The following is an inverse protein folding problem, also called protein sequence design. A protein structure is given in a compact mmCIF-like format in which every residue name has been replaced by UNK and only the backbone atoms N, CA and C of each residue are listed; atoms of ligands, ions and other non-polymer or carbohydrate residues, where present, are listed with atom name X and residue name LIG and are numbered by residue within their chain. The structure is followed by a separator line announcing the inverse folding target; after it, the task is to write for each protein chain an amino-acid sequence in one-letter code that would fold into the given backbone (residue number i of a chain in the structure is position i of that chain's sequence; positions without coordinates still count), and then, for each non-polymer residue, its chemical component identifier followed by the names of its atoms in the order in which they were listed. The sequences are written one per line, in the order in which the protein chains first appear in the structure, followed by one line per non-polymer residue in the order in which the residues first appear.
data_IF_825723908530
#
_entry.id   IF_825723908530
#
_cell.length_a   1.000
_cell.length_b   1.000
_cell.length_c   1.000
_cell.angle_alpha   90.00
_cell.angle_beta   90.00
_cell.angle_gamma   90.00
#
_symmetry.space_group_name_H-M   'P 1'
#
loop_
_entity.id
_entity.type
_entity.pdbx_description
1 polymer ?
#
# COMPACT_ATOMS: atom_id res chain seq x y z
N UNK A 1 -32.68 72.54 -25.82
CA UNK A 1 -31.96 72.02 -24.41
C UNK A 1 -33.51 70.95 -23.44
N UNK A 2 -33.02 69.56 -23.88
CA UNK A 2 -34.57 69.05 -22.84
C UNK A 2 -33.62 68.88 -21.56
N UNK A 3 -34.23 69.12 -20.32
CA UNK A 3 -34.37 69.20 -18.94
C UNK A 3 -34.16 68.03 -18.34
N UNK A 4 -33.88 66.97 -17.92
CA UNK A 4 -34.21 66.04 -17.50
C UNK A 4 -34.61 66.09 -15.84
N UNK A 5 -35.87 65.41 -16.03
CA UNK A 5 -36.23 65.47 -14.86
C UNK A 5 -36.42 64.64 -14.14
N UNK A 6 -35.32 64.87 -12.72
CA UNK A 6 -35.51 63.79 -12.08
C UNK A 6 -36.44 63.23 -10.94
N UNK A 7 -36.48 62.15 -10.70
CA UNK A 7 -37.76 61.17 -10.02
C UNK A 7 -37.73 61.51 -9.33
N UNK A 8 -39.01 61.94 -8.87
CA UNK A 8 -39.34 62.65 -7.11
C UNK A 8 -39.23 61.03 -6.43
N UNK A 9 -38.64 61.24 -5.32
CA UNK A 9 -37.99 60.09 -4.05
C UNK A 9 -39.34 59.41 -3.75
N UNK A 10 -40.49 59.88 -3.88
CA UNK A 10 -41.44 59.35 -3.23
C UNK A 10 -41.74 58.24 -4.35
N UNK A 11 -41.53 58.03 -5.63
CA UNK A 11 -41.70 57.17 -6.45
C UNK A 11 -40.73 55.75 -6.87
N UNK A 12 -39.40 56.28 -6.57
CA UNK A 12 -38.52 55.71 -6.39
C UNK A 12 -38.33 54.71 -4.89
N UNK A 13 -39.07 55.75 -3.89
CA UNK A 13 -39.36 54.36 -2.27
C UNK A 13 -40.23 53.47 -3.39
N UNK A 14 -41.50 53.47 -3.57
CA UNK A 14 -42.84 52.95 -3.95
C UNK A 14 -42.14 52.09 -4.88
N UNK A 15 -40.89 51.98 -5.85
CA UNK A 15 -40.62 51.12 -6.70
C UNK A 15 -39.81 50.21 -5.75
N UNK A 16 -39.21 51.02 -4.67
CA UNK A 16 -38.02 49.59 -4.30
C UNK A 16 -38.54 48.76 -3.08
N UNK A 17 -39.90 49.32 -2.53
CA UNK A 17 -40.97 48.89 -2.05
C UNK A 17 -41.81 47.74 -2.50
N UNK A 18 -41.73 47.93 -3.50
CA UNK A 18 -42.88 46.85 -4.60
C UNK A 18 -41.66 45.49 -4.91
N UNK A 19 -40.35 46.10 -5.50
CA UNK A 19 -39.36 45.11 -5.81
C UNK A 19 -39.06 44.48 -4.29
N UNK A 20 -38.80 44.97 -3.59
CA UNK A 20 -38.95 44.12 -1.80
C UNK A 20 -39.77 43.05 -1.54
N UNK A 21 -41.36 44.00 -1.79
CA UNK A 21 -42.03 42.27 -1.63
C UNK A 21 -42.13 41.18 -2.37
N UNK A 22 -42.15 41.82 -3.74
CA UNK A 22 -41.45 40.96 -4.55
C UNK A 22 -40.65 39.86 -4.81
N UNK A 23 -39.34 40.45 -4.23
CA UNK A 23 -38.16 39.54 -3.72
C UNK A 23 -38.59 38.84 -2.74
N UNK A 24 -39.60 38.79 -1.68
CA UNK A 24 -40.17 38.12 -0.70
C UNK A 24 -41.72 37.34 -0.88
N UNK A 25 -42.19 37.79 -2.32
CA UNK A 25 -43.28 36.89 -2.73
C UNK A 25 -42.29 35.77 -3.35
N UNK A 26 -41.69 35.50 -4.17
CA UNK A 26 -40.59 34.52 -5.20
C UNK A 26 -40.63 33.58 -3.99
N UNK A 27 -41.04 32.55 -4.30
CA UNK A 27 -41.13 31.33 -3.42
C UNK A 27 -39.53 30.78 -3.56
N UNK A 28 -39.38 30.26 -1.86
CA UNK A 28 -37.88 29.84 -1.63
C UNK A 28 -37.39 28.39 -2.98
N UNK A 29 -38.48 28.13 -2.90
CA UNK A 29 -38.41 27.35 -4.27
C UNK A 29 -38.03 27.69 -5.45
N UNK A 30 -38.32 29.05 -5.93
CA UNK A 30 -38.03 29.31 -7.34
C UNK A 30 -36.45 30.31 -7.64
N UNK A 31 -36.43 30.80 -5.91
CA UNK A 31 -34.88 31.17 -6.23
C UNK A 31 -33.84 29.79 -6.02
N UNK A 32 -34.03 28.72 -5.35
CA UNK A 32 -33.32 27.83 -5.65
C UNK A 32 -33.21 27.07 -6.72
N UNK A 33 -34.36 26.99 -7.76
CA UNK A 33 -34.24 26.50 -8.98
C UNK A 33 -33.76 27.79 -9.77
N UNK A 34 -33.80 28.79 -9.72
CA UNK A 34 -32.45 29.85 -9.84
C UNK A 34 -31.42 29.68 -9.93
N UNK A 35 -30.99 29.96 -8.36
CA UNK A 35 -29.55 29.50 -8.19
C UNK A 35 -29.07 28.60 -8.53
N UNK A 36 -29.83 26.98 -9.06
CA UNK A 36 -29.19 26.06 -9.60
C UNK A 36 -29.33 25.96 -10.91
N UNK A 37 -29.96 26.79 -11.60
CA UNK A 37 -29.67 26.91 -13.36
C UNK A 37 -28.87 28.08 -13.08
N UNK A 38 -28.08 28.67 -12.02
CA UNK A 38 -27.11 29.60 -12.46
C UNK A 38 -25.73 29.31 -12.15
N UNK A 39 -25.86 28.17 -11.35
CA UNK A 39 -24.55 27.03 -11.02
C UNK A 39 -24.63 26.15 -12.32
N UNK A 40 -25.51 25.43 -12.76
CA UNK A 40 -25.43 24.96 -13.28
C UNK A 40 -24.65 25.59 -14.81
N UNK A 41 -24.86 26.42 -15.14
CA UNK A 41 -24.40 27.77 -16.20
C UNK A 41 -23.12 28.16 -15.99
N UNK A 42 -22.89 28.83 -14.88
CA UNK A 42 -21.49 28.56 -15.23
C UNK A 42 -20.38 27.33 -14.37
N UNK A 43 -20.86 26.07 -14.32
CA UNK A 43 -19.88 24.44 -13.69
C UNK A 43 -20.17 24.41 -15.63
N UNK A 44 -21.21 24.18 -16.23
CA UNK A 44 -21.07 23.51 -17.57
C UNK A 44 -20.31 24.55 -18.40
N UNK A 45 -19.87 25.72 -18.53
CA UNK A 45 -19.31 26.84 -19.32
C UNK A 45 -18.00 26.75 -18.70
N UNK A 46 -17.58 26.88 -17.57
CA UNK A 46 -15.71 26.52 -16.26
C UNK A 46 -15.60 24.59 -17.25
N UNK A 47 -16.30 23.89 -17.23
CA UNK A 47 -16.52 22.71 -17.89
C UNK A 47 -15.88 22.36 -18.88
N UNK A 48 -16.27 23.16 -19.76
CA UNK A 48 -16.20 23.23 -21.34
C UNK A 48 -15.11 23.43 -21.48
N UNK A 49 -14.59 25.07 -21.12
CA UNK A 49 -13.40 26.03 -21.20
C UNK A 49 -12.54 24.78 -20.82
N UNK A 50 -12.54 23.82 -19.64
CA UNK A 50 -11.40 22.79 -20.05
C UNK A 50 -11.15 21.95 -21.11
N UNK A 51 -11.21 22.78 -22.25
CA UNK A 51 -10.63 21.67 -23.20
C UNK A 51 -8.93 21.43 -22.89
N UNK A 52 -8.64 20.33 -22.57
CA UNK A 52 -7.97 18.99 -22.67
C UNK A 52 -6.44 20.06 -22.20
N UNK A 53 -6.56 20.31 -20.54
CA UNK A 53 -5.06 20.84 -20.70
C UNK A 53 -4.19 19.93 -21.00
N UNK A 54 -2.73 20.26 -21.32
CA UNK A 54 -1.73 19.41 -22.20
C UNK A 54 -1.28 18.98 -21.15
N UNK A 55 -1.64 19.14 -20.07
CA UNK A 55 -1.11 18.63 -18.73
C UNK A 55 -1.56 16.39 -18.48
N UNK A 56 -3.10 16.68 -18.92
CA UNK A 56 -3.71 15.12 -19.02
C UNK A 56 -3.08 14.78 -20.42
N UNK A 57 -2.13 14.50 -20.98
CA UNK A 57 -1.65 14.27 -22.33
C UNK A 57 0.11 13.44 -21.47
N UNK A 58 0.47 13.93 -20.92
CA UNK A 58 1.70 13.57 -19.70
C UNK A 58 1.62 12.94 -18.89
N UNK A 59 0.31 12.94 -17.94
CA UNK A 59 0.21 12.11 -17.32
C UNK A 59 -0.31 10.99 -17.16
N UNK A 60 0.13 9.49 -17.09
CA UNK A 60 -0.40 8.09 -16.92
C UNK A 60 -1.35 7.98 -15.88
N UNK A 61 -2.50 7.51 -16.74
CA UNK A 61 -4.26 7.58 -16.09
C UNK A 61 -3.41 6.57 -15.06
N UNK A 62 -3.43 6.93 -13.51
CA UNK A 62 -3.50 6.05 -12.54
C UNK A 62 -4.77 5.40 -12.20
N UNK A 63 -5.57 6.05 -12.24
CA UNK A 63 -7.36 5.58 -11.71
C UNK A 63 -8.03 4.98 -12.70
N UNK A 64 -8.61 4.00 -12.70
CA UNK A 64 -9.25 3.11 -13.73
C UNK A 64 -10.65 2.69 -13.06
N UNK A 65 -12.06 3.16 -13.37
CA UNK A 65 -13.00 2.84 -12.77
C UNK A 65 -13.26 1.06 -12.30
N UNK A 66 -13.99 1.02 -11.18
CA UNK A 66 -13.85 -0.39 -11.31
C UNK A 66 -15.40 -0.53 -12.46
N UNK A 67 -15.51 -1.40 -13.14
CA UNK A 67 -16.24 -1.98 -14.10
C UNK A 67 -17.12 -2.63 -12.89
N UNK A 68 -18.91 -1.79 -13.60
CA UNK A 68 -19.77 -2.44 -13.02
C UNK A 68 -20.71 -4.01 -12.94
N UNK A 69 -20.66 -4.34 -12.34
CA UNK A 69 -21.25 -5.65 -11.68
C UNK A 69 -21.92 -6.61 -12.93
N UNK A 70 -22.48 -5.62 -13.89
CA UNK A 70 -23.48 -6.06 -15.21
C UNK A 70 -21.96 -6.75 -16.01
N UNK A 71 -20.97 -6.64 -15.84
CA UNK A 71 -19.58 -6.87 -17.03
C UNK A 71 -19.17 -8.05 -16.32
N UNK A 72 -20.07 -9.62 -16.04
CA UNK A 72 -19.38 -10.72 -15.48
C UNK A 72 -17.85 -10.72 -16.15
N UNK A 73 -17.59 -11.06 -17.64
CA UNK A 73 -16.65 -11.47 -18.40
C UNK A 73 -15.52 -10.60 -17.87
N UNK A 74 -15.21 -9.33 -17.77
CA UNK A 74 -14.17 -8.37 -17.15
C UNK A 74 -13.67 -9.02 -15.54
N UNK A 75 -14.97 -8.94 -14.84
CA UNK A 75 -14.80 -9.34 -13.57
C UNK A 75 -13.86 -10.79 -12.96
N UNK A 76 -14.33 -11.75 -14.26
CA UNK A 76 -13.75 -12.71 -14.38
C UNK A 76 -12.25 -12.56 -14.85
N UNK A 77 -11.91 -12.16 -16.03
CA UNK A 77 -10.72 -11.90 -16.44
C UNK A 77 -9.93 -11.32 -15.60
N UNK A 78 -10.47 -10.41 -14.56
CA UNK A 78 -9.67 -9.92 -13.78
C UNK A 78 -9.05 -11.02 -12.47
N UNK A 79 -10.22 -11.63 -11.94
CA UNK A 79 -10.11 -12.87 -10.87
C UNK A 79 -8.83 -13.86 -11.72
N UNK A 80 -9.41 -14.08 -12.78
CA UNK A 80 -7.66 -15.05 -13.37
C UNK A 80 -7.03 -14.45 -13.59
N UNK A 81 -6.96 -13.44 -13.83
CA UNK A 81 -5.50 -12.27 -13.45
C UNK A 81 -4.77 -12.07 -12.27
N UNK A 82 -5.60 -11.95 -11.61
CA UNK A 82 -5.18 -11.66 -10.07
C UNK A 82 -4.87 -13.21 -10.13
N UNK A 83 -5.63 -14.35 -9.66
CA UNK A 83 -5.56 -15.30 -9.66
C UNK A 83 -3.95 -16.10 -10.25
N UNK A 84 -3.46 -15.95 -11.59
CA UNK A 84 -2.56 -16.53 -12.03
C UNK A 84 -1.57 -15.74 -11.26
N UNK A 85 -1.42 -14.53 -11.33
CA UNK A 85 -0.60 -13.52 -10.60
C UNK A 85 0.14 -13.96 -9.19
N UNK A 86 -0.92 -13.72 -8.38
CA UNK A 86 -0.93 -14.80 -6.88
C UNK A 86 -0.49 -16.26 -7.07
N UNK A 87 -0.68 -16.42 -8.20
CA UNK A 87 -0.03 -18.32 -8.20
C UNK A 87 1.49 -17.97 -8.61
N UNK A 88 1.74 -16.98 -9.64
CA UNK A 88 3.46 -17.14 -9.69
C UNK A 88 4.29 -16.20 -8.34
N UNK A 89 3.32 -15.26 -7.88
CA UNK A 89 3.94 -15.19 -6.36
C UNK A 89 4.36 -16.36 -5.34
N UNK A 90 3.10 -17.11 -5.32
CA UNK A 90 2.82 -18.08 -4.03
C UNK A 90 4.23 -19.31 -4.75
N UNK A 91 4.34 -19.29 -5.67
CA UNK A 91 5.76 -20.11 -6.52
C UNK A 91 6.84 -19.60 -5.74
N UNK A 92 7.09 -18.25 -5.90
CA UNK A 92 8.50 -17.43 -5.49
C UNK A 92 8.48 -17.29 -3.84
N UNK A 93 8.19 -17.67 -3.22
CA UNK A 93 7.93 -18.10 -1.74
C UNK A 93 8.27 -19.07 -0.93
N UNK A 94 9.09 -19.20 -0.23
CA UNK A 94 10.02 -20.33 -0.10
C UNK A 94 8.67 -21.37 1.22
N UNK A 95 8.77 -22.86 0.47
CA UNK A 95 8.14 -23.64 0.97
C UNK A 95 8.94 -23.87 2.01
N UNK A 96 7.82 -24.64 3.31
CA UNK A 96 7.66 -25.32 4.92
C UNK A 96 9.06 -26.41 5.23
N UNK A 97 9.23 -26.74 4.12
CA UNK A 97 10.22 -27.68 3.40
C UNK A 97 11.81 -26.96 3.34
N UNK A 98 11.64 -26.18 2.56
CA UNK A 98 13.03 -25.52 2.28
C UNK A 98 13.18 -24.24 3.01
N UNK A 99 12.59 -23.85 4.14
CA UNK A 99 12.91 -23.08 5.54
C UNK A 99 13.31 -23.96 6.27
N UNK A 100 12.63 -25.14 6.93
CA UNK A 100 13.46 -25.87 7.39
C UNK A 100 15.04 -26.93 7.03
N UNK A 101 14.95 -26.40 5.90
CA UNK A 101 16.43 -26.90 4.89
C UNK A 101 17.30 -25.68 5.24
N UNK A 102 17.04 -24.82 4.86
CA UNK A 102 17.53 -23.41 5.30
C UNK A 102 18.09 -23.37 6.81
N UNK A 103 17.00 -23.37 7.83
CA UNK A 103 17.92 -23.54 8.93
C UNK A 103 18.41 -24.68 9.65
N UNK A 104 18.37 -25.68 9.34
CA UNK A 104 19.55 -26.82 9.51
C UNK A 104 20.84 -26.68 8.45
N UNK A 105 20.60 -25.92 7.74
CA UNK A 105 22.27 -25.25 7.13
C UNK A 105 22.75 -24.77 7.58
N UNK A 106 22.27 -23.02 7.97
CA UNK A 106 22.61 -22.32 9.15
C UNK A 106 23.41 -23.26 9.89
N UNK A 107 22.74 -23.71 10.95
CA UNK A 107 23.02 -24.36 12.35
C UNK A 107 24.31 -25.61 12.18
N UNK A 108 24.69 -25.96 10.88
CA UNK A 108 25.83 -26.72 10.61
C UNK A 108 26.98 -25.97 10.59
N UNK A 109 26.75 -24.72 10.13
CA UNK A 109 27.80 -23.93 9.70
C UNK A 109 28.04 -22.15 10.50
N UNK A 110 27.73 -22.42 11.82
CA UNK A 110 27.70 -21.98 13.02
C UNK A 110 29.03 -22.03 13.07
N UNK A 111 29.88 -21.12 13.78
CA UNK A 111 31.11 -20.32 13.82
C UNK A 111 31.17 -20.20 15.69
N UNK A 112 31.89 -20.99 16.25
CA UNK A 112 32.13 -20.83 17.93
C UNK A 112 33.01 -19.45 18.17
N UNK A 113 32.50 -18.66 19.51
CA UNK A 113 32.28 -19.49 20.44
C UNK A 113 30.49 -19.01 20.44
N UNK A 114 30.08 -20.24 20.88
CA UNK A 114 28.50 -19.82 21.71
C UNK A 114 28.33 -19.33 22.96
N UNK A 115 29.87 -18.34 23.13
CA UNK A 115 29.63 -17.60 24.82
C UNK A 115 28.39 -16.63 24.62
N UNK A 116 27.15 -17.08 24.27
CA UNK A 116 26.30 -16.04 24.23
C UNK A 116 25.10 -16.93 23.56
N UNK A 117 23.46 -16.76 24.07
CA UNK A 117 22.53 -17.75 23.36
C UNK A 117 22.11 -17.89 21.81
N UNK A 118 23.02 -17.00 21.28
CA UNK A 118 22.90 -16.60 20.10
C UNK A 118 24.22 -17.34 19.10
N UNK A 119 23.35 -18.03 17.73
CA UNK A 119 24.64 -18.44 17.09
C UNK A 119 24.61 -17.49 15.94
N UNK A 120 26.00 -17.65 15.91
CA UNK A 120 26.38 -16.62 14.50
C UNK A 120 27.28 -17.06 13.64
N UNK A 121 27.12 -16.79 12.33
CA UNK A 121 27.88 -16.72 11.04
C UNK A 121 28.44 -15.89 10.96
N UNK A 122 29.72 -16.52 9.82
CA UNK A 122 30.71 -16.01 9.22
C UNK A 122 30.45 -15.34 7.81
N UNK A 123 31.15 -14.79 7.25
CA UNK A 123 30.31 -13.97 5.56
C UNK A 123 30.66 -15.38 4.51
N UNK A 124 32.12 -16.23 4.98
CA UNK A 124 32.28 -17.15 4.33
C UNK A 124 31.27 -18.28 4.30
N UNK A 125 30.84 -18.66 5.30
CA UNK A 125 30.07 -19.59 5.79
C UNK A 125 28.62 -19.30 5.38
N UNK A 126 28.30 -18.18 5.49
CA UNK A 126 27.04 -16.90 4.80
C UNK A 126 26.96 -17.34 3.38
N UNK A 127 28.15 -17.32 2.32
CA UNK A 127 28.08 -17.62 1.00
C UNK A 127 28.18 -19.24 0.90
N UNK A 128 28.77 -19.74 1.22
CA UNK A 128 28.47 -21.63 1.53
C UNK A 128 27.20 -22.17 1.52
N UNK A 129 26.50 -21.93 2.72
CA UNK A 129 24.85 -21.78 2.87
C UNK A 129 24.57 -21.44 1.46
N UNK A 130 24.34 -20.22 1.05
CA UNK A 130 24.01 -19.77 -0.24
C UNK A 130 23.88 -20.41 -1.24
N UNK A 131 25.03 -21.24 -1.38
CA UNK A 131 25.25 -21.68 -2.59
C UNK A 131 24.86 -23.45 -2.45
N UNK A 132 24.75 -23.47 -1.49
CA UNK A 132 24.11 -24.87 -1.07
C UNK A 132 22.25 -25.11 -0.65
N UNK A 133 22.05 -23.79 -0.14
CA UNK A 133 20.63 -23.42 -0.40
C UNK A 133 20.21 -23.28 -1.67
N UNK A 134 18.87 -23.83 -1.98
CA UNK A 134 18.05 -23.77 -2.70
C UNK A 134 17.76 -22.28 -3.51
N UNK A 135 17.57 -22.78 -5.57
CA UNK A 135 17.82 -21.34 -6.04
C UNK A 135 16.90 -20.15 -5.58
N UNK A 136 15.66 -20.50 -4.94
CA UNK A 136 14.90 -19.49 -4.03
C UNK A 136 15.34 -18.80 -3.12
N UNK A 137 16.14 -19.40 -2.40
CA UNK A 137 16.85 -19.05 -0.90
C UNK A 137 18.30 -18.15 -1.62
N UNK A 138 18.53 -18.56 -2.90
CA UNK A 138 19.92 -17.51 -3.08
C UNK A 138 19.69 -16.04 -3.38
N UNK A 139 18.56 -15.87 -3.80
CA UNK A 139 17.88 -14.31 -3.35
C UNK A 139 18.13 -13.41 -2.44
N UNK A 140 17.80 -14.17 -1.29
CA UNK A 140 18.10 -13.76 0.16
C UNK A 140 19.24 -13.71 0.21
N UNK A 141 20.42 -14.23 -0.19
CA UNK A 141 21.86 -14.22 0.32
C UNK A 141 22.36 -13.41 -0.81
N UNK A 142 22.62 -12.36 -0.47
CA UNK A 142 22.92 -11.00 -1.15
C UNK A 142 23.94 -9.95 0.28
N UNK A 143 25.40 -9.87 -0.40
CA UNK A 143 26.04 -9.10 0.64
C UNK A 143 25.12 -7.94 1.29
N UNK A 144 24.41 -6.73 0.69
CA UNK A 144 23.51 -6.07 1.30
C UNK A 144 22.68 -6.52 2.72
N UNK A 145 22.38 -7.70 2.14
CA UNK A 145 21.22 -8.05 3.60
C UNK A 145 22.86 -8.56 4.66
N UNK A 146 23.86 -8.86 4.78
CA UNK A 146 24.63 -9.40 5.60
C UNK A 146 24.76 -8.14 5.69
N UNK A 147 25.42 -7.30 5.41
CA UNK A 147 25.73 -5.56 5.77
C UNK A 147 25.24 -5.08 6.40
N UNK A 148 23.10 -5.06 6.46
CA UNK A 148 22.19 -4.39 7.36
C UNK A 148 22.25 -5.49 8.32
N UNK A 149 22.62 -7.15 8.47
CA UNK A 149 22.42 -7.58 9.94
C UNK A 149 23.25 -7.64 10.11
N UNK A 150 25.02 -6.76 10.16
CA UNK A 150 25.99 -6.53 10.65
C UNK A 150 25.94 -5.75 11.94
N UNK A 151 25.58 -5.77 12.97
CA UNK A 151 25.88 -4.85 13.80
C UNK A 151 27.12 -5.32 14.98
N UNK A 152 27.70 -4.22 15.15
CA UNK A 152 28.93 -3.67 15.79
C UNK A 152 29.51 -5.10 16.02
N UNK A 153 29.55 -6.31 15.71
CA UNK A 153 30.27 -7.22 16.17
C UNK A 153 31.97 -6.97 15.66
N UNK A 154 32.92 -7.44 16.37
CA UNK A 154 34.66 -7.05 16.31
C UNK A 154 35.19 -8.27 15.73
N UNK A 155 33.90 -9.24 15.20
CA UNK A 155 34.51 -10.25 14.68
C UNK A 155 33.70 -10.37 13.05
N UNK A 156 32.62 -8.98 12.82
CA UNK A 156 31.81 -9.39 11.26
C UNK A 156 31.12 -10.15 11.57
N UNK A 157 30.74 -10.83 12.49
CA UNK A 157 29.70 -11.79 12.15
C UNK A 157 28.12 -11.27 12.30
N UNK A 158 27.26 -11.91 12.32
CA UNK A 158 26.09 -11.68 12.02
C UNK A 158 24.87 -13.31 12.38
N UNK A 159 23.54 -12.79 13.58
CA UNK A 159 23.22 -13.29 13.94
C UNK A 159 21.96 -14.28 13.12
N UNK A 160 22.31 -16.31 13.45
CA UNK A 160 21.28 -16.38 12.40
C UNK A 160 20.20 -16.31 12.41
N UNK A 161 19.65 -16.33 13.93
CA UNK A 161 18.13 -16.10 13.96
C UNK A 161 17.74 -14.37 13.41
N UNK A 162 18.52 -13.29 13.43
CA UNK A 162 18.35 -12.52 12.52
C UNK A 162 18.31 -12.16 11.08
N UNK A 163 18.81 -13.20 10.89
CA UNK A 163 18.94 -13.80 9.24
C UNK A 163 17.65 -14.30 8.86
N UNK A 164 17.46 -15.11 9.76
CA UNK A 164 16.15 -16.32 9.31
C UNK A 164 15.20 -15.18 9.63
N UNK A 165 14.75 -14.64 10.41
CA UNK A 165 13.63 -13.15 10.89
C UNK A 165 13.65 -12.98 9.77
N UNK A 166 14.91 -11.97 9.00
CA UNK A 166 14.64 -11.51 8.13
C UNK A 166 14.53 -12.24 6.74
N UNK A 167 14.26 -13.42 6.17
CA UNK A 167 13.80 -14.61 5.14
C UNK A 167 12.13 -14.25 5.55
N UNK A 168 11.99 -14.66 6.89
CA UNK A 168 10.53 -14.99 7.42
C UNK A 168 9.56 -13.71 6.84
N UNK A 169 10.20 -12.49 7.51
CA UNK A 169 9.46 -11.33 7.36
C UNK A 169 9.68 -11.03 5.66
N UNK A 170 10.48 -11.22 4.80
CA UNK A 170 10.34 -11.18 3.42
C UNK A 170 9.48 -11.95 2.75
N UNK A 171 9.08 -13.16 3.59
CA UNK A 171 8.30 -14.41 2.62
C UNK A 171 6.99 -14.39 2.53
N UNK A 172 5.97 -13.29 3.30
CA UNK A 172 4.77 -12.55 2.58
C UNK A 172 4.47 -10.77 2.67
N UNK A 173 4.41 -10.44 1.76
CA UNK A 173 3.82 -8.92 1.93
C UNK A 173 2.23 -9.24 2.04
N UNK A 174 1.45 -10.58 2.16
CA UNK A 174 0.16 -10.81 2.71
C UNK A 174 -0.24 -11.13 3.67
N UNK A 175 0.50 -10.26 4.82
CA UNK A 175 0.23 -9.73 5.97
C UNK A 175 -0.09 -8.09 5.85
N UNK A 176 0.45 -7.39 5.15
CA UNK A 176 0.03 -6.31 4.97
C UNK A 176 -1.34 -5.76 4.45
N UNK A 177 -2.45 -6.76 4.01
CA UNK A 177 -3.80 -6.27 4.19
C UNK A 177 -5.06 -6.78 5.42
N UNK A 178 -4.25 -7.15 6.46
CA UNK A 178 -4.45 -7.39 7.74
C UNK A 178 -3.31 -6.02 8.94
N UNK A 179 -3.81 -5.09 9.11
CA UNK A 179 -3.31 -3.92 9.81
C UNK A 179 -3.52 -3.95 11.47
N UNK A 180 -4.21 -5.50 11.91
CA UNK A 180 -4.31 -5.06 13.15
C UNK A 180 -3.97 -6.06 14.27
N UNK A 181 -2.50 -6.63 13.61
CA UNK A 181 -2.10 -7.87 14.65
C UNK A 181 -0.53 -7.30 14.97
N UNK A 182 -0.29 -6.74 16.45
CA UNK A 182 0.85 -6.30 17.05
C UNK A 182 1.80 -7.28 16.91
N UNK A 183 2.90 -7.24 16.48
CA UNK A 183 4.14 -7.64 17.35
C UNK A 183 3.90 -9.12 17.96
N UNK A 184 5.03 -9.99 17.18
CA UNK A 184 5.60 -11.03 17.65
C UNK A 184 5.37 -12.46 16.22
N UNK A 185 4.48 -12.32 15.52
CA UNK A 185 3.83 -13.23 14.81
C UNK A 185 5.29 -13.91 14.34
N UNK A 186 6.54 -13.93 13.93
CA UNK A 186 7.84 -14.65 13.17
C UNK A 186 8.12 -15.37 14.66
N UNK A 187 8.17 -14.52 15.62
CA UNK A 187 8.80 -15.75 17.20
C UNK A 187 7.96 -16.82 17.03
N UNK A 188 6.45 -16.32 17.06
CA UNK A 188 5.61 -17.78 17.59
C UNK A 188 5.80 -18.90 16.28
N UNK A 189 6.06 -18.67 15.16
CA UNK A 189 6.23 -19.46 14.27
C UNK A 189 7.03 -20.18 14.58
N UNK A 190 8.34 -19.67 14.47
CA UNK A 190 9.32 -20.60 15.23
C UNK A 190 9.24 -21.23 16.33
N UNK A 191 8.61 -20.43 17.14
CA UNK A 191 8.56 -21.40 18.69
C UNK A 191 7.23 -22.33 18.72
N UNK A 192 6.56 -22.44 17.54
CA UNK A 192 5.59 -23.63 17.08
C UNK A 192 6.02 -24.59 16.34
N UNK A 193 6.68 -24.15 15.03
CA UNK A 193 7.46 -25.54 14.16
C UNK A 193 8.71 -25.42 14.79
N UNK A 194 9.99 -24.98 15.31
CA UNK A 194 10.98 -25.58 15.87
C UNK A 194 11.42 -25.68 16.71
N UNK A 195 10.50 -25.28 17.91
CA UNK A 195 10.47 -25.61 19.51
C UNK A 195 10.50 -27.13 20.06
N UNK A 196 9.41 -28.13 19.20
CA UNK A 196 9.91 -29.76 19.32
C UNK A 196 11.02 -30.35 18.95
N UNK A 197 12.03 -29.51 18.31
CA UNK A 197 13.03 -30.47 18.02
C UNK A 197 14.22 -29.50 18.15
N UNK A 198 14.33 -28.56 19.70
CA UNK A 198 15.29 -27.83 20.70
C UNK A 198 15.31 -28.70 21.91
N UNK A 199 13.98 -29.32 22.08
CA UNK A 199 14.01 -30.28 23.40
C UNK A 199 14.43 -31.71 23.39
N UNK A 200 14.92 -32.17 22.07
CA UNK A 200 15.07 -33.42 21.73
C UNK A 200 16.72 -33.64 21.81
N UNK A 201 17.59 -32.34 21.76
CA UNK A 201 19.17 -32.99 22.34
C UNK A 201 20.30 -32.82 23.57
N UNK A 202 19.12 -32.57 24.28
CA UNK A 202 19.33 -32.77 25.88
C UNK A 202 18.86 -34.36 26.45
N UNK A 203 19.70 -34.75 26.08
CA UNK A 203 19.14 -36.56 26.50
C UNK A 203 21.04 -37.19 26.34
#
# INVERSE_FOLDING_TARGET
MATEQRPHWSDVLKKRTANSIKGKIISEEEKKSEETELFTKYYTEWKEGSHREQSYKTIPRFYYRLPAEDEVLLQKLREESRAVFLQRKSRELLDNEELQNLWFLLDKHQVPPVSGEEAMINYEAYLQVGEKAGPKCKKFFTSRVYAKLLHSDPYGRISIMQFFNYVMRKGPTLTRLSSSALVSWPSLLVFIYFLPKFRGLGS
#
